data_IF_481220699946
#
_entry.id   IF_481220699946
#
_cell.length_a   1.000
_cell.length_b   1.000
_cell.length_c   1.000
_cell.angle_alpha   90.00
_cell.angle_beta   90.00
_cell.angle_gamma   90.00
#
_symmetry.space_group_name_H-M   'P 1'
#
loop_
_entity.id
_entity.type
_entity.pdbx_description
1 polymer ?
#
# COMPACT_ATOMS: atom_id res chain seq x y z
N UNK A 1 -7.08 -8.96 -15.71
CA UNK A 1 -6.72 -8.31 -14.07
C UNK A 1 -5.84 -9.81 -13.47
N UNK A 2 -5.09 -9.90 -12.68
CA UNK A 2 -4.67 -10.73 -12.12
C UNK A 2 -4.76 -10.70 -10.45
N UNK A 3 -5.33 -11.66 -10.03
CA UNK A 3 -5.55 -12.19 -8.95
C UNK A 3 -4.39 -12.29 -7.79
N UNK A 4 -3.82 -11.37 -6.71
CA UNK A 4 -2.52 -11.26 -6.10
C UNK A 4 -2.84 -12.25 -4.31
N UNK A 5 -4.22 -12.56 -4.38
CA UNK A 5 -4.28 -13.31 -2.98
C UNK A 5 -5.79 -13.33 -2.53
N UNK A 6 -6.06 -14.04 -0.99
CA UNK A 6 -7.57 -13.63 -0.58
C UNK A 6 -7.25 -13.06 0.96
N UNK A 7 -8.30 -12.47 1.50
CA UNK A 7 -8.35 -12.55 2.95
C UNK A 7 -9.42 -13.01 3.39
N UNK A 8 -9.52 -13.63 4.82
CA UNK A 8 -10.50 -13.91 5.42
C UNK A 8 -11.32 -12.83 5.53
N UNK A 9 -12.75 -13.29 5.67
CA UNK A 9 -13.88 -12.41 5.48
C UNK A 9 -13.80 -11.42 7.18
N UNK A 10 -13.40 -12.18 8.44
CA UNK A 10 -13.23 -11.99 9.50
C UNK A 10 -11.49 -11.17 9.79
N UNK A 11 -10.76 -11.38 8.58
CA UNK A 11 -9.65 -10.41 8.72
C UNK A 11 -10.17 -8.67 7.94
N UNK A 12 -11.14 -8.66 7.71
CA UNK A 12 -11.46 -7.02 6.49
C UNK A 12 -11.18 -6.00 7.48
N UNK A 13 -11.58 -5.80 8.96
CA UNK A 13 -10.97 -4.96 9.60
C UNK A 13 -9.48 -4.56 9.90
N UNK A 14 -8.84 -5.63 9.87
CA UNK A 14 -7.08 -5.83 10.19
C UNK A 14 -6.49 -5.54 8.71
N UNK A 15 -7.10 -6.04 7.45
CA UNK A 15 -6.84 -5.00 6.21
C UNK A 15 -6.89 -3.73 6.04
N UNK A 16 -8.05 -3.18 6.50
CA UNK A 16 -8.16 -1.77 6.49
C UNK A 16 -7.45 -1.01 7.50
N UNK A 17 -7.02 -2.15 8.64
CA UNK A 17 -6.17 -1.55 9.43
C UNK A 17 -4.23 -1.18 9.13
N UNK A 18 -3.94 -2.37 8.30
CA UNK A 18 -3.05 -2.02 7.39
C UNK A 18 -2.85 -0.89 6.56
N UNK A 19 -3.76 -0.70 5.52
CA UNK A 19 -3.75 -0.26 4.67
C UNK A 19 -4.33 1.18 5.27
N UNK A 20 -4.49 1.92 6.37
CA UNK A 20 -4.26 3.03 6.95
C UNK A 20 -3.29 3.10 7.40
N UNK A 21 -2.58 2.31 8.13
CA UNK A 21 -1.34 2.43 8.96
C UNK A 21 -0.18 2.83 7.75
N UNK A 22 -0.45 2.40 6.52
CA UNK A 22 0.45 2.52 5.69
C UNK A 22 0.13 4.15 5.10
N UNK A 23 0.98 5.30 5.38
CA UNK A 23 -0.14 6.41 4.97
C UNK A 23 0.04 6.65 3.15
N UNK A 24 -0.47 6.85 2.25
CA UNK A 24 -0.66 7.14 1.44
C UNK A 24 0.36 8.68 0.94
N UNK A 25 1.27 8.10 -0.41
CA UNK A 25 2.08 9.18 -0.80
C UNK A 25 1.63 10.35 -0.74
N UNK A 26 2.27 11.32 0.03
CA UNK A 26 2.20 13.13 0.30
C UNK A 26 1.85 13.74 -1.30
N UNK A 27 1.29 14.62 -1.23
CA UNK A 27 1.47 15.53 -2.44
C UNK A 27 3.11 15.74 -2.50
N UNK A 28 3.38 15.30 -3.40
CA UNK A 28 4.88 15.96 -3.87
C UNK A 28 5.32 16.83 -5.22
N UNK A 29 4.31 17.31 -5.99
CA UNK A 29 4.65 18.42 -6.54
C UNK A 29 3.17 19.51 -6.64
N UNK A 30 3.97 21.12 -6.36
CA UNK A 30 3.46 21.59 -7.02
C UNK A 30 2.98 21.91 -8.71
N UNK A 31 2.13 22.05 -9.43
CA UNK A 31 2.17 21.54 -10.80
C UNK A 31 3.70 20.93 -11.29
N UNK A 32 4.57 21.65 -12.11
CA UNK A 32 5.64 20.72 -12.72
C UNK A 32 6.83 20.40 -11.95
N UNK A 33 6.44 21.34 -10.78
CA UNK A 33 8.00 21.64 -9.77
C UNK A 33 7.81 20.25 -8.27
N UNK A 34 9.10 19.77 -8.12
CA UNK A 34 8.79 18.58 -7.24
C UNK A 34 9.11 19.78 -5.54
N UNK A 35 7.98 19.45 -4.36
CA UNK A 35 7.58 20.12 -3.67
C UNK A 35 8.92 20.11 -2.62
N UNK A 36 9.74 19.08 -2.53
CA UNK A 36 11.04 18.50 -1.94
C UNK A 36 11.76 18.04 -3.08
N UNK A 37 12.63 19.18 -3.66
CA UNK A 37 13.56 17.70 -4.42
C UNK A 37 14.75 17.09 -3.98
N UNK A 38 14.60 17.02 -3.12
CA UNK A 38 15.71 16.34 -2.04
C UNK A 38 14.91 14.89 -1.64
N UNK A 39 13.98 14.31 -1.73
CA UNK A 39 12.79 13.43 -0.99
C UNK A 39 12.32 12.93 -2.49
N UNK A 40 13.02 11.35 -2.25
CA UNK A 40 12.53 10.55 -3.37
C UNK A 40 11.20 10.58 -3.50
N UNK A 41 10.59 10.12 -5.42
CA UNK A 41 9.52 10.62 -5.21
C UNK A 41 8.69 8.64 -4.75
N UNK A 42 8.03 8.39 -3.92
CA UNK A 42 6.71 7.58 -3.63
C UNK A 42 5.52 7.57 -4.90
N UNK A 43 5.09 6.56 -5.59
CA UNK A 43 4.04 6.60 -6.32
C UNK A 43 2.99 5.81 -5.52
N UNK A 44 1.84 5.61 -6.19
CA UNK A 44 0.69 4.75 -5.45
C UNK A 44 0.94 3.73 -5.98
N UNK A 45 1.71 3.00 -7.22
CA UNK A 45 2.22 1.90 -6.92
C UNK A 45 3.22 1.00 -6.05
N UNK A 46 4.43 2.03 -5.50
CA UNK A 46 5.20 1.66 -5.04
C UNK A 46 4.49 1.27 -3.20
N UNK A 47 3.58 2.32 -2.89
CA UNK A 47 2.37 2.41 -1.50
C UNK A 47 1.46 1.08 -1.51
N UNK A 48 1.17 0.40 -2.86
CA UNK A 48 0.41 -0.34 -3.21
C UNK A 48 1.33 -2.02 -2.57
N UNK A 49 2.48 -1.90 -3.36
CA UNK A 49 3.53 -2.93 -2.90
C UNK A 49 3.67 -3.58 -1.15
N UNK A 50 4.07 -1.90 -1.08
CA UNK A 50 4.50 -2.46 0.84
C UNK A 50 3.70 -2.72 1.27
N UNK A 51 2.40 -1.92 1.10
CA UNK A 51 1.12 -2.67 2.00
C UNK A 51 0.94 -4.26 1.49
N UNK A 52 0.57 -4.66 0.53
CA UNK A 52 0.42 -5.76 0.27
C UNK A 52 1.85 -6.37 0.97
N UNK A 53 3.03 -6.36 1.02
CA UNK A 53 3.87 -7.03 1.23
C UNK A 53 3.67 -7.24 2.86
N UNK A 54 3.68 -6.07 3.71
CA UNK A 54 2.95 -5.74 5.24
C UNK A 54 1.85 -6.32 5.86
N UNK A 55 0.74 -6.97 4.24
CA UNK A 55 -0.37 -7.55 4.36
C UNK A 55 -0.10 -8.95 4.45
N UNK A 56 1.21 -9.34 3.56
CA UNK A 56 1.72 -11.02 3.66
C UNK A 56 2.20 -11.33 4.67
N UNK A 57 2.97 -10.36 5.38
CA UNK A 57 3.73 -10.28 6.95
C UNK A 57 2.68 -10.37 7.97
N UNK A 58 1.56 -9.87 8.02
CA UNK A 58 0.75 -10.02 8.95
C UNK A 58 -0.54 -11.32 8.89
N UNK A 59 -0.21 -11.77 7.63
CA UNK A 59 -0.66 -13.34 7.30
C UNK A 59 -2.01 -12.80 7.07
N UNK A 60 -2.57 -11.55 6.88
CA UNK A 60 -3.73 -10.97 6.09
C UNK A 60 -3.96 -11.37 4.71
N UNK A 61 -3.12 -11.18 3.83
CA UNK A 61 -3.50 -11.38 2.73
C UNK A 61 -2.81 -12.75 2.70
N UNK A 62 -3.27 -13.85 2.20
CA UNK A 62 -3.11 -14.92 1.81
C UNK A 62 -3.03 -15.80 0.24
N UNK A 63 -2.13 -16.34 0.00
CA UNK A 63 -1.71 -16.70 -1.66
C UNK A 63 -3.14 -17.18 -2.15
N UNK A 64 -3.53 -17.03 -3.50
CA UNK A 64 -4.71 -17.74 -4.04
C UNK A 64 -4.26 -19.11 -4.09
N UNK A 65 -4.92 -20.20 -3.83
CA UNK A 65 -4.96 -21.41 -3.75
C UNK A 65 -5.00 -22.05 -5.35
#
# INVERSE_FOLDING_TARGET
MTQIGVIAANDTHRFRAVCESNPPPEKQFNGIKRIDPRKPLRRCQEWASETIDILREQGVLLNAN
#
